data_IF_403061070519
#
_entry.id   IF_403061070519
#
_cell.length_a   1.000
_cell.length_b   1.000
_cell.length_c   1.000
_cell.angle_alpha   90.00
_cell.angle_beta   90.00
_cell.angle_gamma   90.00
#
_symmetry.space_group_name_H-M   'P 1'
#
loop_
_entity.id
_entity.type
_entity.pdbx_description
1 polymer ?
#
# COMPACT_ATOMS: atom_id res chain seq x y z
N UNK A 1 -1.93 -8.06 -9.20
CA UNK A 1 -2.06 -6.73 -8.14
C UNK A 1 -2.37 -5.75 -8.29
N UNK A 2 -0.99 -4.89 -9.01
CA UNK A 2 -1.41 -3.25 -9.23
C UNK A 2 -3.07 -3.08 -9.90
N UNK A 3 -3.19 -3.94 -10.96
CA UNK A 3 -4.34 -4.19 -12.09
C UNK A 3 -5.30 -4.19 -11.09
N UNK A 4 -5.80 -5.15 -10.30
CA UNK A 4 -6.81 -5.38 -9.31
C UNK A 4 -7.52 -4.45 -8.46
N UNK A 5 -6.22 -3.59 -8.24
CA UNK A 5 -6.55 -2.54 -6.70
C UNK A 5 -6.86 -1.27 -8.08
N UNK A 6 -6.45 -0.74 -9.09
CA UNK A 6 -6.79 -0.09 -9.91
C UNK A 6 -8.57 -0.64 -10.45
N UNK A 7 -8.83 -1.69 -10.59
CA UNK A 7 -10.16 -2.00 -10.86
C UNK A 7 -11.06 -2.06 -9.74
N UNK A 8 -10.83 -2.37 -8.73
CA UNK A 8 -11.27 -2.13 -7.50
C UNK A 8 -12.15 -0.56 -6.77
N UNK A 9 -11.23 -0.11 -6.87
CA UNK A 9 -11.04 1.74 -6.66
C UNK A 9 -11.89 1.52 -7.72
N UNK A 10 -11.51 1.94 -8.97
CA UNK A 10 -12.73 2.45 -10.09
C UNK A 10 -13.70 1.83 -9.74
N UNK A 11 -14.31 0.92 -9.63
CA UNK A 11 -15.74 0.33 -9.40
C UNK A 11 -16.42 1.05 -8.39
N UNK A 12 -15.63 1.15 -7.22
CA UNK A 12 -15.92 1.97 -5.83
C UNK A 12 -16.35 3.44 -6.26
N UNK A 13 -15.34 4.12 -6.81
CA UNK A 13 -15.64 5.57 -7.26
C UNK A 13 -16.37 5.74 -8.36
N UNK A 14 -17.30 4.47 -8.65
CA UNK A 14 -18.27 4.81 -9.97
C UNK A 14 -19.35 5.01 -8.95
N UNK A 15 -19.58 4.30 -7.82
CA UNK A 15 -20.82 4.31 -7.14
C UNK A 15 -21.15 5.67 -6.94
N UNK A 16 -22.78 6.06 -6.68
CA UNK A 16 -23.17 7.75 -7.13
C UNK A 16 -22.88 8.14 -5.93
N UNK A 17 -23.30 7.31 -5.12
CA UNK A 17 -23.35 7.87 -3.64
C UNK A 17 -22.09 8.52 -3.15
N UNK A 18 -20.71 7.79 -3.57
CA UNK A 18 -19.36 7.89 -2.80
C UNK A 18 -19.10 8.86 -3.79
N UNK A 19 -18.97 8.73 -5.24
CA UNK A 19 -18.82 9.92 -6.14
C UNK A 19 -19.09 11.02 -5.39
N UNK A 20 -20.60 11.36 -5.40
CA UNK A 20 -21.53 12.57 -4.68
C UNK A 20 -20.65 13.19 -3.79
N UNK A 21 -20.29 12.26 -2.96
CA UNK A 21 -19.66 12.34 -1.45
C UNK A 21 -18.28 13.02 -1.46
N UNK A 22 -17.80 12.54 -2.21
CA UNK A 22 -16.50 13.12 -2.48
C UNK A 22 -16.10 14.42 -3.24
N UNK A 23 -17.18 14.90 -3.69
CA UNK A 23 -17.46 16.00 -4.61
C UNK A 23 -17.67 16.88 -3.35
N UNK A 24 -18.97 16.52 -2.32
CA UNK A 24 -19.67 17.31 -1.55
C UNK A 24 -18.65 18.09 -0.75
N UNK A 25 -17.56 16.70 0.06
CA UNK A 25 -16.63 17.09 0.46
C UNK A 25 -15.80 18.04 -0.11
N UNK A 26 -15.08 18.34 -1.26
CA UNK A 26 -14.47 18.91 -2.14
C UNK A 26 -14.67 20.11 -2.00
N UNK A 27 -16.36 20.93 -2.62
CA UNK A 27 -16.89 21.50 -3.03
C UNK A 27 -17.77 22.76 -1.88
N UNK A 28 -18.13 21.64 -1.33
CA UNK A 28 -19.24 22.25 -0.24
C UNK A 28 -18.87 21.64 1.52
N UNK A 29 -17.87 21.28 1.75
CA UNK A 29 -16.78 21.30 2.69
C UNK A 29 -18.30 20.24 3.49
N UNK A 30 -18.66 18.85 3.20
CA UNK A 30 -19.48 17.76 3.22
C UNK A 30 -20.99 18.16 3.42
N UNK A 31 -21.31 19.35 2.76
CA UNK A 31 -22.97 19.30 2.83
C UNK A 31 -23.67 19.30 1.28
N UNK A 32 -24.84 18.26 1.67
CA UNK A 32 -24.91 17.27 0.78
C UNK A 32 -25.83 17.73 -0.76
N UNK A 33 -25.24 19.07 -0.80
CA UNK A 33 -25.42 19.48 -2.66
C UNK A 33 -25.61 18.87 -3.50
N UNK A 34 -24.75 17.92 -3.87
CA UNK A 34 -24.68 17.21 -4.87
C UNK A 34 -25.38 15.92 -4.44
N UNK A 35 -26.47 15.41 -5.43
CA UNK A 35 -27.31 14.20 -4.88
C UNK A 35 -26.85 13.04 -5.81
N UNK A 36 -26.89 12.21 -5.41
CA UNK A 36 -26.34 10.69 -6.34
C UNK A 36 -27.44 10.46 -7.44
N UNK A 37 -28.36 11.22 -7.89
CA UNK A 37 -29.27 10.90 -7.85
C UNK A 37 -29.24 11.83 -9.67
N UNK A 38 -28.60 13.24 -9.26
CA UNK A 38 -28.40 14.09 -10.13
C UNK A 38 -27.28 13.90 -11.23
N UNK A 39 -26.49 12.59 -10.77
CA UNK A 39 -25.48 12.37 -11.28
C UNK A 39 -26.27 11.90 -12.54
N UNK A 40 -25.11 11.81 -13.63
CA UNK A 40 -24.92 10.99 -14.94
C UNK A 40 -24.30 10.80 -15.78
N UNK A 41 -23.55 9.88 -16.18
CA UNK A 41 -22.42 9.41 -16.46
C UNK A 41 -22.00 9.72 -17.80
N UNK A 42 -21.29 9.73 -18.21
CA UNK A 42 -20.39 10.31 -19.27
C UNK A 42 -19.12 9.48 -19.96
N UNK A 43 -19.08 9.69 -21.00
CA UNK A 43 -17.97 8.66 -21.21
C UNK A 43 -16.86 8.78 -21.68
N UNK A 44 -16.02 8.34 -20.72
CA UNK A 44 -14.39 8.29 -20.07
C UNK A 44 -13.66 8.78 -21.46
N UNK A 45 -14.11 7.64 -22.54
CA UNK A 45 -12.99 7.30 -23.75
C UNK A 45 -13.38 8.76 -24.81
N UNK A 46 -14.03 9.62 -24.79
CA UNK A 46 -14.73 10.22 -25.63
C UNK A 46 -13.61 11.78 -25.87
N UNK A 47 -12.13 11.39 -25.66
CA UNK A 47 -11.41 11.92 -26.17
C UNK A 47 -10.39 12.02 -27.50
N UNK A 48 -11.18 12.66 -28.37
CA UNK A 48 -11.09 12.81 -29.45
C UNK A 48 -9.33 13.87 -29.34
N UNK A 49 -8.02 13.92 -30.04
CA UNK A 49 -7.26 14.46 -30.12
C UNK A 49 -7.23 15.93 -31.25
N UNK A 50 -7.31 16.89 -30.63
CA UNK A 50 -7.65 18.54 -31.36
C UNK A 50 -7.08 18.51 -32.59
N UNK A 51 -5.55 18.21 -32.53
CA UNK A 51 -4.66 18.79 -33.51
C UNK A 51 -3.72 17.63 -34.04
N UNK A 52 -3.74 16.97 -35.28
CA UNK A 52 -3.08 16.13 -36.01
C UNK A 52 -3.63 16.22 -37.41
N UNK A 53 -2.82 17.14 -38.31
CA UNK A 53 -3.15 17.21 -39.53
C UNK A 53 -2.44 16.18 -40.56
N UNK A 54 -1.34 15.36 -39.88
CA UNK A 54 -0.23 14.64 -40.65
C UNK A 54 -0.36 13.08 -40.51
N UNK A 55 -1.43 12.70 -40.16
CA UNK A 55 -2.20 11.12 -40.47
C UNK A 55 -1.47 10.00 -39.66
N UNK A 56 -0.55 10.93 -38.69
CA UNK A 56 -0.16 9.74 -37.75
C UNK A 56 -0.98 9.09 -36.09
N UNK A 57 -1.70 8.43 -36.23
CA UNK A 57 -2.71 8.06 -35.38
C UNK A 57 -1.73 7.08 -34.26
N UNK A 58 -1.36 8.14 -33.22
CA UNK A 58 -1.33 8.38 -31.77
C UNK A 58 -2.32 8.29 -30.90
N UNK A 59 -3.24 7.92 -31.49
CA UNK A 59 -4.66 7.94 -30.27
C UNK A 59 -3.64 7.51 -28.67
N UNK A 60 -3.56 8.73 -28.15
CA UNK A 60 -3.34 8.72 -26.76
C UNK A 60 -4.63 9.19 -26.31
N UNK A 61 -5.42 7.52 -25.94
CA UNK A 61 -6.67 7.05 -25.59
C UNK A 61 -6.17 7.20 -23.96
N UNK A 62 -5.79 8.26 -23.31
CA UNK A 62 -6.03 8.57 -22.06
C UNK A 62 -7.28 8.41 -21.37
N UNK A 63 -7.80 7.66 -20.76
CA UNK A 63 -9.13 7.39 -20.54
C UNK A 63 -8.76 7.48 -18.91
N UNK A 64 -9.77 8.70 -18.55
CA UNK A 64 -10.20 9.08 -16.71
C UNK A 64 -10.78 8.04 -16.54
N UNK A 65 -10.44 7.40 -15.09
CA UNK A 65 -10.90 6.24 -13.99
C UNK A 65 -12.94 6.62 -14.27
N UNK A 66 -13.09 7.68 -13.63
CA UNK A 66 -14.56 8.18 -13.70
C UNK A 66 -14.61 9.38 -13.96
N UNK A 67 -15.70 9.65 -15.10
CA UNK A 67 -16.32 11.08 -15.43
C UNK A 67 -18.06 11.14 -15.38
N UNK A 68 -18.01 11.52 -14.67
CA UNK A 68 -19.47 12.28 -14.24
C UNK A 68 -20.39 13.72 -15.13
N UNK A 69 -21.06 13.98 -15.13
CA UNK A 69 -22.12 15.33 -15.50
C UNK A 69 -23.26 15.39 -14.11
N UNK A 70 -22.77 16.45 -13.76
CA UNK A 70 -23.73 17.21 -12.63
C UNK A 70 -24.58 18.15 -13.09
N UNK A 71 -26.06 17.65 -13.00
CA UNK A 71 -26.76 19.02 -13.23
C UNK A 71 -27.70 19.84 -12.33
N UNK A 72 -26.85 21.01 -11.86
CA UNK A 72 -27.27 22.11 -11.03
C UNK A 72 -28.80 22.74 -11.09
N UNK A 73 -30.17 22.17 -11.53
CA UNK A 73 -31.07 23.34 -11.33
C UNK A 73 -31.23 24.40 -9.97
N UNK A 74 -31.46 25.34 -10.82
CA UNK A 74 -31.10 26.84 -9.99
C UNK A 74 -31.77 27.61 -11.40
N UNK A 75 -33.12 27.73 -11.01
CA UNK A 75 -34.20 28.61 -11.20
C UNK A 75 -34.01 28.93 -12.61
N UNK A 76 -34.59 28.37 -14.11
CA UNK A 76 -34.28 28.31 -15.05
C UNK A 76 -33.33 28.45 -15.70
N UNK A 77 -32.14 29.06 -15.52
CA UNK A 77 -31.13 28.41 -15.99
C UNK A 77 -30.49 26.73 -15.81
N UNK A 78 -30.53 25.94 -15.79
CA UNK A 78 -29.12 24.57 -15.97
C UNK A 78 -27.71 25.05 -16.04
N UNK A 79 -27.61 24.94 -14.87
CA UNK A 79 -25.97 25.05 -14.75
C UNK A 79 -25.48 23.38 -14.55
N UNK A 80 -24.15 23.20 -15.08
CA UNK A 80 -23.13 21.93 -15.35
C UNK A 80 -22.63 22.22 -14.79
N UNK A 81 -21.70 20.85 -14.31
CA UNK A 81 -20.34 20.64 -13.70
C UNK A 81 -20.04 19.13 -14.77
N UNK A 82 -18.92 19.21 -15.37
CA UNK A 82 -18.48 18.13 -15.26
C UNK A 82 -17.07 17.72 -14.19
N UNK A 83 -17.39 16.72 -13.93
CA UNK A 83 -16.75 16.18 -12.44
C UNK A 83 -16.24 15.10 -12.72
N UNK A 84 -14.79 14.62 -12.66
CA UNK A 84 -13.64 13.46 -12.96
C UNK A 84 -13.15 13.10 -11.77
N UNK A 85 -12.72 11.75 -11.84
CA UNK A 85 -11.56 11.59 -10.52
C UNK A 85 -11.13 9.94 -11.47
N UNK A 86 -9.65 10.82 -10.69
CA UNK A 86 -8.59 9.90 -10.71
C UNK A 86 -7.96 9.56 -9.45
N UNK A 87 -8.27 7.89 -9.80
CA UNK A 87 -7.98 6.91 -8.40
C UNK A 87 -6.35 6.33 -8.45
N UNK A 88 -5.77 7.21 -7.36
CA UNK A 88 -4.05 6.49 -7.49
C UNK A 88 -4.35 5.63 -6.12
N UNK A 89 -3.26 4.53 -6.58
CA UNK A 89 -3.04 3.61 -5.72
C UNK A 89 -1.69 3.56 -5.24
N UNK A 90 -0.81 4.15 -6.23
CA UNK A 90 0.44 4.74 -6.05
C UNK A 90 0.50 6.57 -6.46
N UNK A 91 1.82 6.95 -5.63
CA UNK A 91 2.06 7.98 -6.26
C UNK A 91 2.70 8.64 -7.30
N UNK A 92 1.69 9.44 -7.95
CA UNK A 92 2.23 9.93 -9.16
C UNK A 92 2.35 11.11 -9.30
N UNK A 93 4.10 11.19 -9.98
CA UNK A 93 4.70 12.37 -9.77
C UNK A 93 4.54 13.60 -10.75
N UNK A 94 3.61 13.15 -12.28
CA UNK A 94 3.54 14.30 -12.82
C UNK A 94 1.65 14.38 -12.70
N UNK A 95 1.73 14.35 -11.71
CA UNK A 95 -0.20 14.51 -11.71
C UNK A 95 -0.98 15.70 -11.91
N UNK A 96 -0.06 16.93 -11.51
CA UNK A 96 -0.86 18.39 -12.22
C UNK A 96 -0.72 18.06 -13.94
N UNK A 97 0.33 17.64 -14.63
CA UNK A 97 0.08 17.93 -16.36
C UNK A 97 -1.04 17.02 -16.60
N UNK A 98 -1.00 15.77 -15.93
CA UNK A 98 -2.12 14.34 -16.32
C UNK A 98 -3.54 14.99 -16.29
N UNK A 99 -3.70 15.84 -14.94
CA UNK A 99 -4.62 16.56 -14.72
C UNK A 99 -5.31 17.84 -15.84
N UNK A 100 -4.24 18.83 -15.99
CA UNK A 100 -4.27 19.93 -17.10
C UNK A 100 -4.73 19.35 -18.48
N UNK A 101 -4.12 18.31 -18.77
CA UNK A 101 -4.38 17.74 -19.90
C UNK A 101 -5.96 17.18 -20.52
N UNK A 102 -6.09 16.17 -19.29
CA UNK A 102 -7.67 16.10 -19.58
C UNK A 102 -8.68 17.01 -19.24
N UNK A 103 -8.53 18.28 -18.57
CA UNK A 103 -9.15 19.07 -18.51
C UNK A 103 -9.10 19.83 -19.73
N UNK A 104 -8.21 20.43 -20.30
CA UNK A 104 -7.60 20.89 -21.44
C UNK A 104 -8.39 20.35 -22.80
N UNK A 105 -8.17 18.85 -22.40
CA UNK A 105 -8.95 18.16 -23.69
C UNK A 105 -10.95 18.39 -23.38
N UNK A 106 -11.43 18.52 -22.02
CA UNK A 106 -12.52 18.45 -22.42
C UNK A 106 -13.32 19.91 -22.33
N UNK A 107 -12.17 20.87 -22.68
CA UNK A 107 -13.05 22.27 -23.11
C UNK A 107 -12.88 22.49 -24.20
N UNK A 108 -11.87 21.69 -25.04
CA UNK A 108 -11.35 21.74 -26.30
C UNK A 108 -12.52 21.04 -27.22
N UNK A 109 -12.96 19.88 -26.78
CA UNK A 109 -14.60 18.97 -26.97
C UNK A 109 -15.94 20.58 -27.11
N UNK A 110 -15.62 20.94 -25.75
CA UNK A 110 -16.84 22.02 -26.02
C UNK A 110 -17.06 22.92 -26.98
N UNK A 111 -15.65 23.21 -26.75
CA UNK A 111 -15.55 24.54 -28.12
C UNK A 111 -15.86 23.84 -29.41
N UNK A 112 -15.45 22.28 -29.72
CA UNK A 112 -15.84 21.70 -31.54
C UNK A 112 -17.50 21.16 -31.28
N UNK A 113 -17.69 21.15 -29.74
CA UNK A 113 -19.18 21.06 -30.18
C UNK A 113 -20.06 22.01 -30.31
N UNK A 114 -19.73 23.76 -29.73
CA UNK A 114 -20.59 24.64 -30.06
C UNK A 114 -19.82 24.98 -31.35
N UNK A 115 -18.83 25.00 -32.06
CA UNK A 115 -18.79 25.38 -33.51
C UNK A 115 -19.61 24.49 -34.32
N UNK A 116 -19.90 22.78 -33.95
CA UNK A 116 -20.65 21.82 -34.74
C UNK A 116 -22.22 22.65 -34.91
N UNK A 117 -22.19 22.60 -33.79
CA UNK A 117 -23.90 23.30 -33.29
C UNK A 117 -24.47 24.62 -34.34
N UNK A 118 -23.40 25.79 -34.18
CA UNK A 118 -23.36 26.98 -34.76
C UNK A 118 -23.08 26.23 -36.52
N UNK A 119 -22.53 25.34 -36.74
CA UNK A 119 -22.63 25.18 -38.20
C UNK A 119 -23.76 24.09 -38.75
N UNK A 120 -24.27 23.70 -37.72
CA UNK A 120 -25.87 23.29 -38.36
C UNK A 120 -27.54 23.53 -38.01
N UNK A 121 -26.99 24.89 -37.35
CA UNK A 121 -27.82 25.49 -37.10
C UNK A 121 -28.37 26.51 -37.77
N UNK A 122 -29.57 26.90 -38.62
CA UNK A 122 -29.93 27.37 -39.33
C UNK A 122 -30.48 28.94 -38.63
N UNK A 123 -29.32 29.65 -38.43
CA UNK A 123 -29.82 31.19 -37.77
C UNK A 123 -29.89 31.98 -38.54
N UNK A 124 -30.79 33.15 -38.39
CA UNK A 124 -30.54 34.25 -39.41
C UNK A 124 -29.66 35.59 -38.96
N UNK A 125 -28.99 34.90 -38.23
CA UNK A 125 -28.12 36.32 -37.62
C UNK A 125 -26.45 35.74 -38.07
N UNK A 126 -25.65 36.38 -38.92
CA UNK A 126 -24.85 35.71 -39.54
C UNK A 126 -23.66 36.54 -38.50
N UNK A 127 -23.06 35.47 -38.28
CA UNK A 127 -21.73 35.95 -37.21
C UNK A 127 -20.59 36.85 -37.61
N UNK A 128 -19.86 37.29 -36.46
CA UNK A 128 -18.73 38.36 -37.07
C UNK A 128 -17.80 37.61 -37.31
N UNK A 129 -16.64 38.07 -38.03
CA UNK A 129 -15.41 37.54 -38.27
C UNK A 129 -14.72 36.38 -37.24
N UNK A 130 -15.11 36.76 -36.30
CA UNK A 130 -14.08 36.32 -35.34
C UNK A 130 -15.13 35.23 -34.52
N UNK A 131 -16.17 35.17 -34.60
CA UNK A 131 -16.92 33.66 -34.50
C UNK A 131 -16.91 33.35 -35.83
N UNK A 132 -17.09 33.33 -37.09
CA UNK A 132 -16.87 32.45 -38.13
C UNK A 132 -15.80 31.64 -37.84
N UNK A 133 -14.46 32.49 -37.28
CA UNK A 133 -12.95 31.65 -37.41
C UNK A 133 -12.81 30.68 -36.40
N UNK A 134 -13.26 30.86 -35.31
CA UNK A 134 -12.99 30.11 -34.19
C UNK A 134 -14.16 28.98 -34.05
N UNK A 135 -15.56 29.49 -34.22
CA UNK A 135 -16.83 28.55 -34.81
C UNK A 135 -17.43 28.92 -32.97
N UNK A 136 -16.83 29.80 -32.35
CA UNK A 136 -16.90 30.30 -30.59
C UNK A 136 -17.96 30.95 -30.82
N UNK A 137 -18.73 31.39 -30.46
CA UNK A 137 -19.27 32.64 -30.45
C UNK A 137 -19.72 33.32 -28.55
N UNK A 138 -19.50 34.92 -28.68
CA UNK A 138 -19.70 35.78 -28.09
C UNK A 138 -20.70 35.36 -26.82
N UNK A 139 -21.73 34.75 -27.17
CA UNK A 139 -22.72 34.25 -26.23
C UNK A 139 -22.18 32.40 -25.51
N UNK A 140 -21.64 32.01 -26.40
CA UNK A 140 -21.26 30.37 -25.47
C UNK A 140 -20.55 30.48 -24.65
N UNK A 141 -20.64 29.97 -23.89
CA UNK A 141 -20.22 29.60 -22.11
C UNK A 141 -19.33 27.63 -22.40
N UNK A 142 -18.37 27.88 -21.30
CA UNK A 142 -17.91 26.42 -21.12
C UNK A 142 -18.53 25.97 -19.38
N UNK A 143 -18.91 25.03 -19.64
CA UNK A 143 -19.27 24.23 -18.55
C UNK A 143 -17.97 23.90 -17.83
N UNK A 144 -17.66 24.03 -16.42
CA UNK A 144 -16.54 24.17 -15.73
C UNK A 144 -16.21 22.52 -15.69
N UNK A 145 -15.02 22.73 -15.70
CA UNK A 145 -14.57 20.85 -15.64
C UNK A 145 -13.44 21.02 -14.35
N UNK A 146 -13.86 20.02 -13.49
CA UNK A 146 -13.59 19.76 -11.82
C UNK A 146 -12.83 18.65 -11.81
N UNK A 147 -11.61 17.95 -11.78
CA UNK A 147 -11.23 16.99 -11.38
C UNK A 147 -10.74 16.47 -10.21
N UNK A 148 -10.84 15.55 -9.25
CA UNK A 148 -10.62 15.20 -8.14
C UNK A 148 -9.48 13.88 -8.13
N UNK A 149 -8.49 14.01 -7.53
CA UNK A 149 -7.57 12.97 -7.28
C UNK A 149 -7.83 12.65 -6.03
N UNK A 150 -7.78 11.45 -6.00
CA UNK A 150 -8.37 10.37 -4.77
C UNK A 150 -7.11 9.72 -4.42
N UNK A 151 -6.20 9.65 -3.27
CA UNK A 151 -5.07 8.65 -3.41
C UNK A 151 -5.72 7.90 -2.15
N UNK A 152 -5.57 6.48 -2.54
CA UNK A 152 -5.73 5.66 -1.78
C UNK A 152 -4.69 4.69 -0.44
N UNK A 153 -3.21 5.01 -0.87
CA UNK A 153 -2.21 5.27 -0.12
C UNK A 153 -1.84 5.47 1.49
N UNK A 154 -1.45 4.71 1.96
CA UNK A 154 -1.00 4.66 3.33
C UNK A 154 0.51 5.61 3.33
N UNK A 155 0.91 5.73 2.58
CA UNK A 155 2.12 7.00 2.29
C UNK A 155 1.51 8.21 2.36
N UNK A 156 2.42 9.12 2.82
CA UNK A 156 2.23 10.63 2.67
C UNK A 156 2.41 11.04 1.38
N UNK A 157 1.64 11.87 0.43
CA UNK A 157 1.78 12.28 -1.09
C UNK A 157 3.29 13.16 -0.75
N UNK A 158 4.12 12.92 -1.32
CA UNK A 158 4.83 13.66 -1.67
C UNK A 158 5.58 14.01 -2.92
N UNK A 159 4.43 13.86 -4.12
CA UNK A 159 4.47 14.49 -5.53
C UNK A 159 4.11 16.21 -5.33
N UNK A 160 4.62 16.76 -6.24
CA UNK A 160 4.16 18.04 -7.07
C UNK A 160 2.21 17.84 -6.73
N UNK A 161 2.01 18.56 -6.35
CA UNK A 161 0.34 19.77 -6.15
C UNK A 161 0.16 20.38 -6.99
N UNK A 162 1.17 21.05 -7.90
CA UNK A 162 1.18 22.49 -8.50
C UNK A 162 1.59 22.32 -9.96
N UNK A 163 1.82 22.88 -11.39
CA UNK A 163 2.44 22.65 -12.35
C UNK A 163 3.79 23.71 -11.85
N UNK A 164 3.50 24.66 -10.70
CA UNK A 164 4.67 25.63 -10.95
C UNK A 164 5.81 24.65 -9.90
N UNK A 165 5.24 23.91 -8.89
CA UNK A 165 6.02 23.23 -8.05
C UNK A 165 6.70 22.25 -9.24
N UNK A 166 6.76 21.98 -10.26
CA UNK A 166 7.74 20.98 -11.20
C UNK A 166 8.07 21.99 -11.99
N UNK A 167 8.35 23.03 -12.27
CA UNK A 167 8.96 24.55 -13.32
C UNK A 167 10.57 23.97 -12.49
N UNK A 168 11.19 24.23 -13.40
CA UNK A 168 12.75 24.02 -13.18
C UNK A 168 13.18 26.01 -12.92
N UNK A 169 12.10 26.48 -13.34
CA UNK A 169 12.79 27.93 -13.00
C UNK A 169 11.72 28.48 -11.08
N UNK A 170 12.22 29.05 -10.75
CA UNK A 170 11.79 29.48 -9.29
C UNK A 170 11.22 31.03 -9.03
N UNK A 171 11.92 31.67 -10.28
CA UNK A 171 11.57 33.26 -10.12
C UNK A 171 10.05 33.67 -10.50
N UNK A 172 9.61 34.09 -9.07
CA UNK A 172 7.66 35.02 -8.84
C UNK A 172 7.41 35.19 -10.11
N UNK A 173 8.76 36.46 -10.86
CA UNK A 173 8.57 37.37 -11.71
C UNK A 173 8.87 36.71 -13.19
N UNK A 174 8.97 35.44 -13.46
CA UNK A 174 8.78 34.41 -14.42
C UNK A 174 7.48 33.84 -14.25
N UNK A 175 7.30 33.29 -13.30
CA UNK A 175 5.98 32.27 -13.04
C UNK A 175 5.05 32.94 -12.85
N UNK A 176 4.68 34.45 -12.81
CA UNK A 176 3.67 35.21 -12.96
C UNK A 176 3.11 34.66 -14.04
N UNK A 177 3.56 34.56 -15.36
CA UNK A 177 3.57 34.32 -16.76
C UNK A 177 2.64 33.44 -17.11
N UNK A 178 3.44 32.03 -16.27
CA UNK A 178 3.10 30.61 -16.71
C UNK A 178 1.75 30.29 -15.82
N UNK A 179 0.91 29.67 -16.40
CA UNK A 179 -0.30 29.05 -15.71
C UNK A 179 0.00 28.48 -14.72
N UNK A 180 -0.27 28.23 -13.35
CA UNK A 180 -0.30 27.48 -12.58
C UNK A 180 -1.70 26.58 -12.11
N UNK A 181 -1.32 25.05 -12.76
CA UNK A 181 -2.50 24.66 -12.50
C UNK A 181 -2.32 23.08 -11.46
N UNK A 182 -3.44 23.81 -10.29
CA UNK A 182 -3.34 22.46 -8.85
C UNK A 182 -4.50 21.68 -9.29
N UNK A 183 -4.04 20.74 -8.76
CA UNK A 183 -4.69 19.29 -8.61
C UNK A 183 -5.24 19.43 -7.04
N UNK A 184 -6.78 19.06 -7.26
CA UNK A 184 -7.84 18.54 -5.83
C UNK A 184 -7.45 17.36 -5.65
N UNK A 185 -6.81 17.48 -4.16
CA UNK A 185 -5.95 15.99 -3.93
C UNK A 185 -6.87 15.57 -2.65
N UNK A 186 -7.62 14.39 -2.34
CA UNK A 186 -8.15 13.43 -1.02
C UNK A 186 -7.16 12.82 -0.71
N UNK A 187 -6.31 12.80 0.77
CA UNK A 187 -5.31 11.80 0.96
C UNK A 187 -5.76 11.09 2.22
N UNK A 188 -5.71 9.34 2.69
CA UNK A 188 -5.57 9.73 4.24
C UNK A 188 -5.17 10.34 5.54
N UNK A 189 -3.62 10.69 4.93
CA UNK A 189 -3.00 11.03 5.18
C UNK A 189 -3.23 12.54 6.60
N UNK A 190 -3.52 13.46 5.31
CA UNK A 190 -4.34 14.48 5.81
C UNK A 190 -5.37 14.76 6.04
N UNK A 191 -6.29 13.81 5.72
CA UNK A 191 -7.71 13.90 6.42
C UNK A 191 -7.92 13.98 8.10
N UNK A 192 -8.22 15.44 8.88
CA UNK A 192 -8.35 15.12 9.87
C UNK A 192 -9.76 14.58 10.35
N UNK A 193 -9.62 14.47 11.74
CA UNK A 193 -11.03 13.60 12.34
C UNK A 193 -12.05 14.52 11.73
N UNK A 194 -12.00 15.83 11.77
CA UNK A 194 -13.28 16.68 11.27
C UNK A 194 -13.75 16.72 10.12
N UNK A 195 -12.73 16.21 9.80
CA UNK A 195 -12.86 16.38 8.06
C UNK A 195 -13.14 15.18 7.75
N UNK A 196 -12.99 14.48 8.51
CA UNK A 196 -13.40 12.33 7.82
C UNK A 196 -15.30 12.57 8.81
N UNK A 197 -15.37 13.35 9.36
CA UNK A 197 -16.80 13.21 9.79
C UNK A 197 -17.55 14.00 8.52
N UNK A 198 -17.39 14.56 7.69
CA UNK A 198 -18.17 15.18 7.40
C UNK A 198 -18.39 14.26 5.20
N UNK A 199 -17.43 13.30 5.66
CA UNK A 199 -17.63 12.55 4.74
C UNK A 199 -18.81 11.27 5.12
N UNK A 200 -20.00 11.51 4.34
CA UNK A 200 -21.32 10.65 4.88
C UNK A 200 -21.60 9.05 4.27
N UNK A 201 -20.91 8.49 3.30
CA UNK A 201 -20.42 7.60 2.72
C UNK A 201 -19.44 6.59 3.09
N UNK A 202 -19.37 5.06 3.26
CA UNK A 202 -18.25 4.64 3.58
C UNK A 202 -17.01 4.74 3.35
N UNK A 203 -17.05 5.93 2.07
CA UNK A 203 -15.87 6.87 1.65
C UNK A 203 -14.68 7.21 3.12
N UNK A 204 -15.75 7.60 4.22
CA UNK A 204 -14.74 7.69 5.68
C UNK A 204 -14.36 6.84 5.80
N UNK A 205 -14.65 5.62 6.02
CA UNK A 205 -14.36 4.07 6.46
C UNK A 205 -13.34 3.98 5.87
N UNK A 206 -13.16 3.98 4.79
CA UNK A 206 -11.72 3.16 3.52
C UNK A 206 -10.87 4.32 4.31
N UNK A 207 -10.80 5.51 3.86
CA UNK A 207 -9.92 6.20 3.92
C UNK A 207 -9.12 7.08 5.40
N UNK A 208 -10.04 6.40 6.47
CA UNK A 208 -9.64 5.99 8.41
C UNK A 208 -9.26 4.80 8.36
N UNK A 209 -9.47 3.73 7.30
CA UNK A 209 -8.73 2.43 7.37
C UNK A 209 -7.27 2.20 7.08
N UNK A 210 -7.33 3.21 5.49
CA UNK A 210 -5.92 3.43 5.26
C UNK A 210 -5.00 4.14 5.75
N UNK A 211 -5.68 5.33 6.09
CA UNK A 211 -4.78 6.45 7.82
C UNK A 211 -3.82 5.39 8.01
N UNK A 212 -5.14 4.41 9.39
CA UNK A 212 -4.45 3.80 10.57
C UNK A 212 -3.53 2.77 10.41
N UNK A 213 -3.74 2.01 9.22
CA UNK A 213 -3.24 0.96 8.61
C UNK A 213 -1.78 0.40 9.24
N UNK A 214 -1.21 1.69 9.01
CA UNK A 214 0.36 1.21 9.83
C UNK A 214 0.29 1.32 11.50
N UNK A 215 -0.49 1.45 11.78
CA UNK A 215 -0.75 2.45 13.24
C UNK A 215 -1.56 1.00 14.07
N UNK A 216 -1.41 -0.17 14.29
CA UNK A 216 -2.51 -1.07 14.88
C UNK A 216 -3.27 -1.03 15.98
N UNK A 217 -2.75 0.00 16.70
CA UNK A 217 -3.79 0.51 18.32
C UNK A 217 -4.49 1.33 17.70
N UNK A 218 -4.17 2.24 16.69
CA UNK A 218 -5.56 3.18 16.44
C UNK A 218 -6.07 2.49 15.17
N UNK A 219 -5.70 1.18 14.39
CA UNK A 219 -6.76 0.88 13.60
C UNK A 219 -7.77 0.25 14.63
N UNK A 220 -7.20 -0.59 15.32
CA UNK A 220 -7.98 -1.41 16.38
C UNK A 220 -8.92 -0.29 16.84
N UNK A 221 -8.56 0.60 17.73
CA UNK A 221 -9.59 1.72 18.14
C UNK A 221 -10.43 1.85 17.17
N UNK A 222 -9.87 2.20 15.95
CA UNK A 222 -10.77 2.89 15.15
C UNK A 222 -12.74 1.55 14.36
N UNK A 223 -11.94 0.83 14.58
CA UNK A 223 -12.71 -0.38 13.88
C UNK A 223 -13.46 -1.43 15.32
N UNK A 224 -12.89 -0.85 16.81
CA UNK A 224 -14.24 -1.03 17.53
C UNK A 224 -14.85 -0.38 17.95
N UNK A 225 -14.95 0.80 17.99
CA UNK A 225 -15.68 2.01 18.11
C UNK A 225 -16.23 2.48 17.23
N UNK A 226 -16.35 2.10 15.84
CA UNK A 226 -17.17 2.42 14.60
C UNK A 226 -18.11 1.29 14.33
N UNK A 227 -19.20 1.47 14.71
CA UNK A 227 -20.03 0.19 14.56
C UNK A 227 -19.99 -0.09 12.68
N UNK A 228 -20.33 0.72 12.28
CA UNK A 228 -19.69 0.35 10.59
C UNK A 228 -19.01 -0.63 10.01
N UNK A 229 -17.94 -0.78 10.41
CA UNK A 229 -16.91 -1.96 10.69
C UNK A 229 -17.68 -3.33 10.94
N UNK A 230 -18.52 -3.46 11.57
CA UNK A 230 -19.28 -4.73 12.21
C UNK A 230 -19.89 -5.06 10.85
N UNK A 231 -20.80 -4.01 9.87
CA UNK A 231 -21.76 -4.59 9.30
C UNK A 231 -21.56 -3.81 7.53
N UNK A 232 -20.01 -4.04 6.98
CA UNK A 232 -19.64 -2.75 6.21
C UNK A 232 -19.61 -3.75 5.07
N UNK A 233 -20.22 -2.83 3.59
CA UNK A 233 -20.57 -3.47 2.47
C UNK A 233 -19.46 -4.61 2.05
N UNK A 234 -19.68 -5.66 1.48
CA UNK A 234 -18.48 -6.37 0.79
C UNK A 234 -17.96 -5.70 -0.57
N UNK A 235 -18.11 -4.92 -1.35
CA UNK A 235 -17.22 -4.16 -2.36
C UNK A 235 -16.64 -3.14 -1.82
N UNK A 236 -17.03 -2.58 0.01
CA UNK A 236 -15.94 -1.59 0.63
C UNK A 236 -15.04 -2.22 1.26
N UNK A 237 -16.01 -3.62 2.05
CA UNK A 237 -14.53 -4.32 2.63
C UNK A 237 -13.41 -4.89 1.49
N UNK A 238 -13.70 -5.33 0.36
CA UNK A 238 -12.54 -5.52 -1.07
C UNK A 238 -12.00 -4.46 -1.29
N UNK A 239 -12.21 -2.99 -1.73
CA UNK A 239 -11.37 -2.04 -1.81
C UNK A 239 -10.72 -2.06 -0.57
N UNK A 240 -10.64 -2.02 0.75
CA UNK A 240 -9.86 -1.89 1.98
C UNK A 240 -8.69 -3.19 2.16
N UNK A 241 -9.28 -4.75 1.89
CA UNK A 241 -8.61 -5.46 1.33
C UNK A 241 -7.77 -5.34 0.77
N UNK A 242 -8.25 -4.56 -0.52
CA UNK A 242 -7.05 -4.60 -1.98
C UNK A 242 -6.18 -3.44 -1.86
N UNK A 243 -6.28 -2.07 -0.83
CA UNK A 243 -5.65 -0.85 -1.06
C UNK A 243 -4.67 -0.94 -0.07
N UNK A 244 -4.82 -2.06 1.13
CA UNK A 244 -4.36 -2.04 2.82
C UNK A 244 -3.01 -3.36 2.27
N UNK A 245 -3.47 -4.10 1.27
CA UNK A 245 -2.80 -5.44 1.00
C UNK A 245 -2.78 -6.37 2.35
N UNK A 246 -4.18 -6.48 3.01
CA UNK A 246 -4.90 -6.66 4.08
C UNK A 246 -5.42 -7.93 3.54
N UNK A 247 -5.48 -9.44 3.75
CA UNK A 247 -6.13 -10.53 4.03
C UNK A 247 -7.27 -11.10 4.73
N UNK A 248 -8.44 -10.44 4.04
CA UNK A 248 -9.99 -10.65 4.73
C UNK A 248 -10.01 -11.53 4.15
N UNK A 249 -10.82 -12.40 5.32
CA UNK A 249 -11.49 -13.62 4.72
C UNK A 249 -13.01 -12.73 4.56
N UNK A 250 -13.92 -13.23 3.16
CA UNK A 250 -14.91 -12.40 2.89
C UNK A 250 -15.71 -13.78 2.19
N UNK A 251 -16.45 -13.99 2.98
CA UNK A 251 -17.62 -14.98 1.82
C UNK A 251 -18.06 -14.37 0.60
N UNK A 252 -17.74 -15.28 -0.58
CA UNK A 252 -18.21 -14.06 -1.96
C UNK A 252 -19.75 -14.01 -2.12
N UNK A 253 -20.10 -13.21 -2.58
CA UNK A 253 -21.11 -12.89 -2.78
C UNK A 253 -22.37 -12.45 -1.86
N UNK A 254 -21.45 -12.83 -0.25
CA UNK A 254 -22.75 -12.57 0.60
C UNK A 254 -22.72 -11.24 1.91
N UNK A 255 -23.64 -10.29 1.26
CA UNK A 255 -24.06 -9.34 2.72
C UNK A 255 -23.24 -8.57 2.80
N UNK A 256 -22.70 -8.36 4.50
CA UNK A 256 -22.12 -6.82 5.34
C UNK A 256 -20.98 -8.19 5.32
N UNK A 257 -19.95 -7.87 5.79
CA UNK A 257 -18.56 -8.04 6.08
C UNK A 257 -18.11 -7.47 7.73
N UNK A 258 -18.38 -8.28 8.82
CA UNK A 258 -17.60 -8.10 10.02
C UNK A 258 -16.22 -8.11 9.89
N UNK A 259 -15.66 -6.39 9.65
CA UNK A 259 -14.20 -6.01 9.52
C UNK A 259 -13.51 -6.44 11.08
N UNK A 260 -14.15 -6.54 12.15
CA UNK A 260 -13.91 -6.43 13.47
C UNK A 260 -13.38 -7.95 13.72
N UNK A 261 -14.45 -8.74 13.02
CA UNK A 261 -13.89 -9.92 13.67
C UNK A 261 -12.82 -10.32 12.30
N UNK A 262 -12.96 -10.30 11.32
CA UNK A 262 -11.71 -10.25 9.98
C UNK A 262 -10.52 -10.13 10.57
N UNK A 263 -10.33 -8.70 11.63
CA UNK A 263 -9.08 -8.61 11.96
C UNK A 263 -8.73 -9.18 13.07
N UNK A 264 -9.12 -9.42 13.78
CA UNK A 264 -8.93 -10.86 15.10
C UNK A 264 -8.91 -12.19 14.58
N UNK A 265 -9.27 -12.54 13.09
CA UNK A 265 -8.83 -14.19 13.12
C UNK A 265 -7.29 -13.78 12.22
N UNK A 266 -7.02 -12.84 11.95
CA UNK A 266 -5.55 -12.50 11.22
C UNK A 266 -4.85 -12.49 12.11
N UNK A 267 -5.46 -11.73 13.29
CA UNK A 267 -4.46 -11.83 14.42
C UNK A 267 -4.48 -13.16 15.18
N UNK A 268 -4.90 -14.05 15.27
CA UNK A 268 -5.21 -14.97 15.83
C UNK A 268 -4.37 -16.06 14.92
N UNK A 269 -4.24 -16.08 13.69
CA UNK A 269 -3.44 -16.96 12.57
C UNK A 269 -1.97 -16.29 12.74
N UNK A 270 -1.65 -15.28 12.88
CA UNK A 270 0.05 -14.58 13.14
C UNK A 270 0.54 -15.00 13.95
N UNK A 271 -0.41 -15.45 15.55
CA UNK A 271 0.20 -16.02 16.61
C UNK A 271 0.13 -17.35 16.47
N UNK A 272 -0.99 -18.11 16.14
CA UNK A 272 -0.59 -19.22 15.90
C UNK A 272 1.22 -19.46 15.15
N UNK A 273 0.74 -18.99 13.47
CA UNK A 273 2.10 -19.41 12.93
C UNK A 273 3.32 -18.39 13.22
N UNK A 274 2.87 -17.47 13.99
CA UNK A 274 4.37 -17.23 14.56
C UNK A 274 4.88 -18.13 16.33
N UNK A 275 3.80 -18.80 16.63
CA UNK A 275 4.06 -19.86 17.79
C UNK A 275 4.40 -21.68 16.99
N UNK A 276 4.06 -21.59 16.02
CA UNK A 276 4.58 -22.94 15.31
C UNK A 276 6.05 -22.15 15.09
N UNK A 277 6.28 -21.45 14.51
CA UNK A 277 7.74 -21.10 13.66
C UNK A 277 8.81 -20.86 15.62
N UNK A 278 8.23 -20.71 16.11
CA UNK A 278 8.89 -20.44 17.24
C UNK A 278 9.26 -21.66 18.20
N UNK A 279 8.34 -22.83 18.09
CA UNK A 279 8.78 -24.41 18.61
C UNK A 279 9.86 -24.73 17.15
N UNK A 280 9.38 -24.89 16.16
CA UNK A 280 10.26 -25.68 15.08
C UNK A 280 12.22 -25.11 14.91
N UNK A 281 11.73 -23.60 15.11
CA UNK A 281 13.55 -23.08 15.76
C UNK A 281 13.67 -23.13 16.73
N UNK A 282 12.82 -23.39 17.94
CA UNK A 282 13.72 -24.02 19.02
C UNK A 282 13.69 -25.39 19.73
N UNK A 283 12.74 -26.48 18.47
CA UNK A 283 13.40 -27.74 18.64
C UNK A 283 14.83 -27.76 17.49
N UNK A 284 14.82 -27.00 16.58
CA UNK A 284 15.80 -27.06 15.60
C UNK A 284 17.59 -27.13 16.64
N UNK A 285 17.41 -25.47 16.96
CA UNK A 285 18.44 -25.06 17.80
C UNK A 285 18.88 -26.16 18.87
N UNK A 286 17.69 -26.73 19.79
CA UNK A 286 17.65 -27.66 20.95
C UNK A 286 18.23 -29.16 20.16
N UNK A 287 18.06 -28.71 19.44
CA UNK A 287 18.41 -30.88 18.61
C UNK A 287 20.65 -30.66 18.33
N UNK A 288 20.84 -29.36 17.66
CA UNK A 288 22.28 -28.65 17.33
C UNK A 288 22.66 -28.71 18.65
N UNK A 289 22.52 -28.39 19.13
CA UNK A 289 23.09 -27.93 20.75
C UNK A 289 23.11 -28.98 21.61
N UNK A 290 22.38 -29.86 21.20
CA UNK A 290 22.71 -31.53 21.97
C UNK A 290 23.70 -32.66 21.09
N UNK A 291 23.52 -32.08 19.82
CA UNK A 291 24.74 -32.82 19.34
C UNK A 291 25.92 -32.38 19.68
N UNK A 292 26.23 -31.19 19.50
CA UNK A 292 27.44 -30.62 19.56
C UNK A 292 28.21 -31.27 20.96
N UNK A 293 27.08 -30.91 22.44
CA UNK A 293 27.42 -31.10 23.46
C UNK A 293 27.73 -32.70 23.86
N UNK A 294 26.49 -33.65 23.13
CA UNK A 294 26.93 -34.80 22.61
C UNK A 294 28.25 -35.30 22.49
N UNK A 295 28.80 -34.86 21.47
CA UNK A 295 29.99 -34.93 20.66
C UNK A 295 31.44 -34.71 21.44
N UNK A 296 31.02 -33.39 21.60
CA UNK A 296 32.52 -32.78 22.95
C UNK A 296 32.21 -33.79 24.35
N UNK A 297 31.28 -34.14 24.52
CA UNK A 297 31.37 -34.99 25.88
C UNK A 297 31.78 -36.41 25.57
N UNK A 298 31.17 -37.14 24.55
CA UNK A 298 31.85 -38.41 24.14
C UNK A 298 33.15 -38.63 23.50
N UNK A 299 33.80 -37.46 22.93
CA UNK A 299 35.68 -37.17 22.47
C UNK A 299 35.87 -37.49 24.06
N UNK A 300 35.41 -36.53 24.68
CA UNK A 300 35.93 -36.25 26.23
C UNK A 300 36.30 -38.18 27.15
N UNK A 301 35.20 -37.97 26.84
CA UNK A 301 35.31 -39.16 27.78
C UNK A 301 35.38 -40.08 26.93
N UNK A 302 36.08 -40.38 25.73
CA UNK A 302 36.20 -41.61 24.94
C UNK A 302 38.11 -41.58 25.17
N UNK A 303 38.51 -40.27 24.93
CA UNK A 303 39.52 -39.58 25.13
C UNK A 303 39.96 -39.91 26.87
N UNK A 304 39.88 -40.21 27.95
CA UNK A 304 39.80 -40.19 28.98
C UNK A 304 40.17 -41.97 29.60
N UNK A 305 38.75 -42.75 28.67
CA UNK A 305 38.91 -44.03 28.93
C UNK A 305 40.59 -44.58 28.42
N UNK A 306 40.75 -44.32 27.11
CA UNK A 306 41.31 -44.87 26.39
C UNK A 306 43.25 -44.37 26.91
N UNK A 307 43.26 -43.05 27.88
CA UNK A 307 44.48 -42.70 28.63
C UNK A 307 44.30 -43.81 29.56
N UNK A 308 43.39 -44.26 30.54
CA UNK A 308 42.81 -45.29 31.70
C UNK A 308 43.39 -46.51 31.14
N UNK A 309 43.23 -46.81 30.00
CA UNK A 309 43.59 -48.12 29.72
C UNK A 309 45.06 -48.34 29.20
N UNK A 310 45.38 -46.86 28.61
CA UNK A 310 46.69 -47.18 28.51
C UNK A 310 47.88 -47.16 29.16
N UNK A 311 47.07 -46.35 30.12
CA UNK A 311 47.91 -45.98 31.76
C UNK A 311 48.22 -47.77 32.21
N UNK A 312 47.04 -48.45 32.47
CA UNK A 312 46.82 -49.60 33.04
C UNK A 312 47.91 -50.45 32.53
N UNK A 313 47.93 -50.93 30.76
CA UNK A 313 48.80 -51.69 30.27
C UNK A 313 50.15 -51.15 30.35
N UNK A 314 50.53 -49.93 30.20
CA UNK A 314 51.85 -49.52 30.79
C UNK A 314 52.38 -49.95 31.85
N UNK A 315 51.67 -49.90 33.09
CA UNK A 315 51.71 -50.26 34.09
C UNK A 315 51.77 -52.13 34.43
N UNK A 316 50.69 -52.79 33.92
CA UNK A 316 51.34 -54.07 33.71
C UNK A 316 52.60 -54.57 33.14
N UNK A 317 53.37 -53.33 32.26
CA UNK A 317 54.57 -53.84 31.85
C UNK A 317 55.09 -53.19 32.67
N UNK A 318 55.22 -53.29 33.45
CA UNK A 318 56.18 -52.98 34.74
C UNK A 318 57.03 -51.31 35.05
N UNK A 319 56.20 -50.54 34.18
CA UNK A 319 56.76 -49.18 34.23
C UNK A 319 56.03 -48.49 35.06
N UNK A 320 57.48 -47.46 35.56
CA UNK A 320 57.12 -46.43 36.70
C UNK A 320 56.03 -45.39 36.39
N UNK A 321 55.61 -44.67 37.21
CA UNK A 321 54.60 -43.46 36.57
C UNK A 321 55.60 -42.66 36.15
N UNK A 322 56.42 -41.93 36.43
CA UNK A 322 57.57 -40.94 35.56
C UNK A 322 57.80 -41.65 34.06
N UNK A 323 58.33 -42.90 33.97
CA UNK A 323 58.48 -43.23 32.51
C UNK A 323 56.92 -43.17 31.58
N UNK A 324 55.74 -43.80 32.57
CA UNK A 324 54.31 -43.19 31.64
C UNK A 324 54.17 -42.35 31.41
N UNK A 325 54.50 -41.19 31.69
CA UNK A 325 53.78 -39.70 32.20
C UNK A 325 54.74 -39.41 30.55
N UNK A 326 56.44 -39.88 30.59
CA UNK A 326 57.08 -39.46 29.69
C UNK A 326 56.12 -39.87 28.52
N UNK A 327 56.19 -41.30 27.81
CA UNK A 327 55.08 -41.62 26.82
C UNK A 327 53.89 -40.95 26.82
N UNK A 328 53.14 -40.88 27.36
CA UNK A 328 51.89 -40.27 27.50
C UNK A 328 51.98 -38.79 26.72
N UNK A 329 52.80 -37.97 27.17
CA UNK A 329 53.68 -36.66 26.52
C UNK A 329 54.20 -36.86 25.51
N UNK A 330 54.67 -38.03 24.76
CA UNK A 330 55.26 -38.22 23.63
C UNK A 330 54.36 -38.97 22.27
N UNK A 331 53.32 -39.29 23.12
CA UNK A 331 52.67 -39.83 21.72
C UNK A 331 50.74 -38.89 22.50
N UNK A 332 50.79 -37.91 22.72
CA UNK A 332 49.72 -37.21 23.30
C UNK A 332 49.89 -35.58 23.41
N UNK A 333 48.94 -34.74 22.48
CA UNK A 333 49.04 -33.55 23.18
C UNK A 333 48.70 -32.94 24.35
N UNK A 334 48.77 -33.49 25.73
CA UNK A 334 48.96 -33.20 26.92
C UNK A 334 49.90 -32.70 27.35
N UNK A 335 50.17 -32.17 27.85
CA UNK A 335 51.34 -31.30 28.81
C UNK A 335 51.43 -31.96 30.03
N UNK A 336 52.72 -32.08 30.57
CA UNK A 336 53.73 -33.19 31.97
C UNK A 336 52.65 -32.50 32.63
N UNK A 337 52.21 -31.80 33.05
CA UNK A 337 51.66 -31.63 33.98
C UNK A 337 49.80 -32.49 34.26
N UNK A 338 49.02 -32.50 33.22
CA UNK A 338 48.24 -32.72 32.98
C UNK A 338 48.16 -34.30 32.40
N UNK A 339 49.06 -34.82 32.17
CA UNK A 339 49.89 -36.48 31.80
C UNK A 339 50.19 -36.70 33.64
N UNK A 340 50.66 -36.36 34.06
CA UNK A 340 50.80 -36.54 35.75
C UNK A 340 49.63 -36.50 36.49
N UNK A 341 48.65 -35.77 36.17
CA UNK A 341 47.46 -35.76 37.27
C UNK A 341 46.51 -36.94 36.87
N UNK A 342 46.82 -37.46 35.47
CA UNK A 342 45.84 -38.45 34.78
C UNK A 342 46.48 -39.62 35.46
N UNK A 343 47.72 -39.82 35.20
CA UNK A 343 48.10 -40.70 35.84
C UNK A 343 48.27 -41.33 37.69
N UNK A 344 48.57 -40.14 38.32
CA UNK A 344 47.60 -40.36 39.78
C UNK A 344 46.70 -40.56 39.76
N UNK A 345 45.68 -39.74 39.04
CA UNK A 345 44.27 -40.24 39.26
C UNK A 345 43.65 -41.53 39.28
N UNK A 346 44.37 -42.30 38.13
CA UNK A 346 44.55 -43.82 37.77
C UNK A 346 44.29 -44.43 38.97
N UNK A 347 45.18 -44.28 39.96
CA UNK A 347 45.74 -44.87 41.28
C UNK A 347 44.76 -45.13 41.91
N UNK A 348 43.98 -43.96 42.39
CA UNK A 348 42.88 -44.10 43.51
C UNK A 348 42.00 -45.33 43.30
N UNK A 349 41.37 -45.37 41.84
CA UNK A 349 40.58 -45.96 41.44
C UNK A 349 40.59 -48.24 41.23
N UNK A 350 42.12 -48.20 41.65
CA UNK A 350 42.67 -49.88 41.72
C UNK A 350 42.96 -50.30 43.38
N UNK A 351 42.56 -49.12 44.26
CA UNK A 351 42.43 -49.81 45.43
C UNK A 351 41.05 -50.39 46.25
N UNK A 352 40.01 -49.91 45.69
CA UNK A 352 38.91 -50.04 46.50
C UNK A 352 38.30 -51.63 45.37
N UNK A 353 38.59 -51.78 44.80
CA UNK A 353 38.23 -53.48 44.12
C UNK A 353 38.79 -54.56 44.59
N UNK A 354 39.02 -54.82 46.03
CA UNK A 354 39.37 -56.02 46.91
C UNK A 354 39.20 -55.53 48.13
N UNK A 355 37.84 -55.89 48.66
CA UNK A 355 36.87 -56.63 50.18
C UNK A 355 35.89 -56.79 50.17
#
# INVERSE_FOLDING_TARGET
MANEKDTLTKAYMERPDVFADAFNFLIYDGEPVIRPEALREMDTAALALPFGTDGSQHSAQRVRDVFKRWVLKRDDDAAYLLLGVENQSDIHYAMPVRNLLYDALQYSAQVEAAAKSHRNSRSDEKPSSGEYLSGFYRSDRLIPVITLVIYFGAKRWDAPTSLHEMMTVRNKDVLRFAADYRINLITPEALTESDAEKLRSDLKEVMLFVKYSQDKNKLRTLVENNGRFRAMEYDTARVISAVTCTKIKMDEGKGNVDMCKAIQDIRLEGVEEGFGRGIEQGIEQGIQQGIEQGIEQGIEQGIERTLQMMISVLRSMGLSDEEIVGKIVENSNLTRDDAARVVCAGRNQGEDGNG
#
